data_IF_599017120928
#
_entry.id   IF_599017120928
#
_cell.length_a   1.000
_cell.length_b   1.000
_cell.length_c   1.000
_cell.angle_alpha   90.00
_cell.angle_beta   90.00
_cell.angle_gamma   90.00
#
_symmetry.space_group_name_H-M   'P 1'
#
loop_
_entity.id
_entity.type
_entity.pdbx_description
1 polymer ?
#
# COMPACT_ATOMS: atom_id res chain seq x y z
N UNK A 1 13.02 -14.48 17.61
CA UNK A 1 12.74 -13.23 16.95
C UNK A 1 11.92 -14.05 15.87
N UNK A 2 10.92 -13.49 15.64
CA UNK A 2 9.37 -14.14 14.41
C UNK A 2 9.85 -13.14 12.94
N UNK A 3 10.90 -13.28 12.10
CA UNK A 3 10.79 -12.99 10.84
C UNK A 3 9.13 -13.11 10.00
N UNK A 4 9.10 -12.01 9.78
CA UNK A 4 7.88 -11.75 8.87
C UNK A 4 7.95 -12.71 7.06
N UNK A 5 7.18 -13.89 7.76
CA UNK A 5 6.77 -14.74 6.29
C UNK A 5 5.89 -13.55 5.43
N UNK A 6 6.61 -12.96 4.03
CA UNK A 6 5.64 -12.54 3.23
C UNK A 6 4.67 -13.49 2.69
N UNK A 7 4.03 -13.30 2.37
CA UNK A 7 3.28 -14.14 0.85
C UNK A 7 4.65 -14.38 -0.13
N UNK A 8 4.43 -15.49 -0.91
CA UNK A 8 5.23 -15.79 -2.12
C UNK A 8 4.88 -14.38 -3.24
N UNK A 9 5.56 -13.76 -3.93
CA UNK A 9 4.76 -13.06 -5.01
C UNK A 9 4.37 -11.64 -4.18
N UNK A 10 4.23 -11.25 -3.11
CA UNK A 10 3.43 -9.86 -2.73
C UNK A 10 4.31 -8.77 -2.67
N UNK A 11 5.95 -8.79 -3.26
CA UNK A 11 7.11 -8.12 -3.30
C UNK A 11 7.11 -7.46 -4.43
N UNK A 12 6.23 -6.06 -5.20
CA UNK A 12 6.60 -5.74 -6.61
C UNK A 12 8.06 -4.99 -6.99
N UNK A 13 8.03 -5.42 -7.81
CA UNK A 13 9.39 -4.52 -8.39
C UNK A 13 9.49 -3.31 -8.43
N UNK A 14 10.19 -2.17 -8.37
CA UNK A 14 10.05 -0.79 -8.76
C UNK A 14 9.72 -1.21 -10.01
N UNK A 15 8.55 -1.00 -10.70
CA UNK A 15 8.81 -0.62 -12.18
C UNK A 15 7.21 0.17 -12.29
N UNK A 16 7.32 1.07 -13.40
CA UNK A 16 5.96 2.04 -13.07
C UNK A 16 5.01 1.18 -13.76
N UNK A 17 5.41 0.17 -14.42
CA UNK A 17 4.35 -0.50 -15.28
C UNK A 17 3.50 -1.67 -14.37
N UNK A 18 4.49 -2.13 -13.88
CA UNK A 18 4.03 -3.03 -12.79
C UNK A 18 2.97 -2.78 -11.96
N UNK A 19 3.40 -1.43 -11.22
CA UNK A 19 2.49 -0.81 -10.02
C UNK A 19 1.17 -0.61 -10.78
N UNK A 20 1.14 -0.10 -11.66
CA UNK A 20 0.04 0.38 -13.04
C UNK A 20 -0.63 -0.39 -13.25
N UNK A 21 -0.22 -1.32 -13.56
CA UNK A 21 -0.98 -2.65 -13.75
C UNK A 21 -1.58 -3.68 -13.25
N UNK A 22 -1.19 -3.73 -12.00
CA UNK A 22 -1.60 -3.83 -10.11
C UNK A 22 -3.08 -2.99 -9.70
N UNK A 23 -2.36 -1.81 -9.84
CA UNK A 23 -3.58 -0.68 -9.67
C UNK A 23 -4.48 -0.57 -10.42
N UNK A 24 -4.22 -0.56 -11.68
CA UNK A 24 -5.81 -1.18 -12.50
C UNK A 24 -6.41 -1.89 -12.90
N UNK A 25 -5.84 -4.08 -12.22
CA UNK A 25 -6.41 -4.15 -12.01
C UNK A 25 -7.15 -4.23 -10.47
N UNK A 26 -7.55 -3.93 -9.96
CA UNK A 26 -7.61 -3.29 -8.64
C UNK A 26 -7.13 -3.81 -7.24
N UNK A 27 -6.35 -4.08 -7.28
CA UNK A 27 -5.48 -4.41 -6.05
C UNK A 27 -4.42 -3.46 -5.44
N UNK A 28 -4.59 -3.63 -4.27
CA UNK A 28 -4.25 -2.70 -3.59
C UNK A 28 -2.36 -2.57 -3.39
N UNK A 29 -2.29 -1.35 -3.56
CA UNK A 29 -0.43 -1.17 -3.26
C UNK A 29 -0.26 -0.42 -2.31
N UNK A 30 0.88 -1.40 -1.50
CA UNK A 30 1.17 -0.72 -0.36
C UNK A 30 2.68 -0.40 -0.47
N UNK A 31 2.92 0.91 0.03
CA UNK A 31 4.24 1.85 0.03
C UNK A 31 4.91 1.87 1.41
N UNK A 32 6.14 0.81 1.81
CA UNK A 32 6.49 0.91 3.10
C UNK A 32 8.26 1.46 2.66
N UNK A 33 8.64 1.74 3.87
CA UNK A 33 10.33 1.90 4.10
C UNK A 33 10.82 0.84 4.64
N UNK A 34 12.33 0.36 4.62
CA UNK A 34 13.22 -0.36 5.44
C UNK A 34 13.66 0.20 6.55
N UNK A 35 12.65 -0.38 6.84
CA UNK A 35 13.65 -0.05 8.50
C UNK A 35 14.38 -0.66 9.42
N UNK A 36 15.66 -0.98 9.80
CA UNK A 36 16.18 -2.28 10.25
C UNK A 36 15.60 -1.95 11.50
N UNK A 37 15.68 -0.61 12.31
CA UNK A 37 15.65 -0.68 13.57
C UNK A 37 14.37 -1.21 14.07
N UNK A 38 13.36 -1.46 13.16
CA UNK A 38 12.18 -1.95 13.66
C UNK A 38 11.98 -3.73 13.80
N UNK A 39 11.17 -4.22 15.02
CA UNK A 39 11.35 -5.79 14.94
C UNK A 39 11.10 -6.33 13.78
N UNK A 40 10.28 -5.88 12.49
CA UNK A 40 9.85 -5.71 11.73
C UNK A 40 10.45 -6.16 10.08
N UNK A 41 11.78 -4.96 10.39
CA UNK A 41 12.33 -4.44 8.92
C UNK A 41 11.84 -3.49 8.55
N UNK A 42 10.48 -2.71 8.69
CA UNK A 42 9.57 -2.36 7.63
C UNK A 42 8.75 -1.51 8.08
N UNK A 43 8.12 -0.18 7.92
CA UNK A 43 7.45 0.94 8.48
C UNK A 43 6.42 1.10 6.75
N UNK A 44 4.96 0.74 7.10
CA UNK A 44 4.22 1.37 6.33
C UNK A 44 4.37 2.71 5.97
N UNK A 45 3.71 3.27 4.87
CA UNK A 45 3.63 4.52 5.05
C UNK A 45 1.87 4.99 4.16
N UNK A 46 1.86 4.64 2.68
CA UNK A 46 0.50 4.74 2.52
C UNK A 46 -0.01 3.60 1.43
N UNK A 47 -1.41 3.71 1.26
CA UNK A 47 -2.11 2.78 0.83
C UNK A 47 -2.78 3.33 -0.86
N UNK A 48 -2.10 2.43 -1.98
CA UNK A 48 -2.73 3.27 -3.00
C UNK A 48 -3.96 2.26 -3.32
N UNK A 49 -4.47 2.95 -4.31
CA UNK A 49 -5.92 2.00 -5.08
C UNK A 49 -6.38 2.85 -6.35
N UNK A 50 -6.65 2.14 -6.92
CA UNK A 50 -7.32 2.99 -8.27
C UNK A 50 -9.08 1.87 -7.96
N UNK A 51 -10.03 3.18 -8.10
CA UNK A 51 -11.23 2.92 -7.97
C UNK A 51 -11.79 2.99 -9.43
N UNK A 52 -12.01 2.02 -10.19
CA UNK A 52 -12.78 2.02 -11.13
C UNK A 52 -13.93 2.66 -11.68
N UNK A 53 -14.82 2.83 -11.01
CA UNK A 53 -16.05 3.65 -11.09
C UNK A 53 -16.09 4.35 -10.42
N UNK A 54 -14.89 5.63 -9.72
CA UNK A 54 -14.62 6.81 -9.32
C UNK A 54 -13.57 7.20 -10.49
N UNK A 55 -12.90 6.46 -10.98
CA UNK A 55 -11.88 6.82 -12.20
C UNK A 55 -10.96 7.41 -11.54
N UNK A 56 -10.51 6.87 -10.00
CA UNK A 56 -9.77 8.02 -9.19
C UNK A 56 -8.72 6.97 -8.85
N UNK A 57 -7.65 7.78 -8.66
CA UNK A 57 -6.43 7.16 -7.39
C UNK A 57 -6.75 7.41 -6.24
N UNK A 58 -7.05 6.81 -5.37
CA UNK A 58 -7.04 6.86 -4.04
C UNK A 58 -6.25 6.90 -3.20
N UNK A 59 -5.74 7.29 -2.43
CA UNK A 59 -4.67 7.67 -1.53
C UNK A 59 -5.10 7.39 0.21
N UNK A 60 -4.33 6.49 0.61
CA UNK A 60 -4.84 5.80 2.21
C UNK A 60 -3.87 5.83 2.87
N UNK A 61 -4.05 6.90 4.07
CA UNK A 61 -2.99 6.90 5.27
C UNK A 61 -3.63 5.67 6.10
N UNK A 62 -2.28 4.71 6.24
CA UNK A 62 -2.16 3.79 7.44
C UNK A 62 -1.88 4.58 8.90
N UNK A 63 -2.68 4.82 9.82
CA UNK A 63 -3.12 5.19 11.01
C UNK A 63 -3.07 3.80 11.87
N UNK A 64 -1.73 3.89 12.85
CA UNK A 64 -1.99 2.88 14.03
C UNK A 64 -3.41 3.52 14.86
N UNK A 65 -4.13 2.34 15.53
CA UNK A 65 -5.01 3.03 16.89
C UNK A 65 -4.82 2.67 17.94
N UNK A 66 -4.23 3.10 19.02
CA UNK A 66 -3.46 3.01 20.15
C UNK A 66 -4.59 2.33 21.10
N UNK A 67 -5.50 2.20 20.19
CA UNK A 67 -6.97 1.73 21.61
C UNK A 67 -7.30 0.66 20.88
N UNK A 68 -6.98 -0.26 19.63
CA UNK A 68 -7.25 -1.31 18.79
C UNK A 68 -5.93 -2.11 17.97
N UNK A 69 -6.54 -3.20 17.85
CA UNK A 69 -5.17 -4.07 17.29
C UNK A 69 -5.70 -3.47 15.86
N UNK A 70 -5.95 -2.73 15.47
CA UNK A 70 -6.57 -2.26 14.04
C UNK A 70 -5.79 -1.23 13.13
N UNK A 71 -5.71 -1.38 11.97
CA UNK A 71 -5.39 -0.48 11.26
C UNK A 71 -6.63 0.18 10.64
N UNK A 72 -6.90 1.76 10.92
CA UNK A 72 -7.39 2.58 10.46
C UNK A 72 -7.23 2.64 8.79
N UNK A 73 -7.47 2.39 7.73
CA UNK A 73 -6.94 3.17 6.40
C UNK A 73 -8.27 4.45 6.53
N UNK A 74 -7.19 5.84 6.58
CA UNK A 74 -7.68 7.15 6.72
C UNK A 74 -7.62 7.29 4.97
N UNK A 75 -8.87 7.26 4.40
CA UNK A 75 -8.77 8.33 3.29
C UNK A 75 -7.88 9.40 3.11
N UNK A 76 -7.38 9.75 2.64
CA UNK A 76 -6.21 10.87 2.53
C UNK A 76 -6.44 11.81 1.33
N UNK A 77 -6.84 11.08 0.20
CA UNK A 77 -6.32 12.12 -1.15
C UNK A 77 -7.25 10.91 -2.25
N UNK A 78 -7.97 11.45 -3.48
CA UNK A 78 -8.74 11.15 -4.40
C UNK A 78 -7.69 11.89 -5.64
N UNK A 79 -6.98 11.09 -7.10
CA UNK A 79 -6.75 11.95 -8.06
C UNK A 79 -7.55 11.71 -8.74
N UNK A 80 -8.62 12.61 -9.63
CA UNK A 80 -9.66 11.92 -10.37
C UNK A 80 -9.33 12.04 -11.85
N UNK A 81 -9.41 11.12 -12.89
CA UNK A 81 -8.88 11.15 -13.89
C UNK A 81 -10.17 11.27 -15.01
N UNK A 82 -9.64 11.58 -16.02
CA UNK A 82 -10.54 11.63 -17.14
C UNK A 82 -9.85 11.32 -18.61
N UNK A 83 -10.60 10.26 -19.48
CA UNK A 83 -9.73 9.56 -20.37
C UNK A 83 -9.75 8.22 -19.88
N UNK A 84 -7.46 8.52 -20.61
CA UNK A 84 -7.49 7.05 -20.47
C UNK A 84 -6.49 7.08 -19.25
N UNK A 85 -6.54 6.63 -18.44
CA UNK A 85 -6.01 7.02 -16.48
C UNK A 85 -4.84 6.10 -16.62
N UNK A 86 -4.47 5.04 -17.68
CA UNK A 86 -2.90 4.57 -17.57
C UNK A 86 -1.96 5.80 -17.23
N UNK A 87 -2.75 6.39 -19.01
CA UNK A 87 -1.62 7.71 -19.30
C UNK A 87 -1.27 8.26 -18.21
N UNK A 88 -1.97 8.61 -17.59
CA UNK A 88 -2.09 9.85 -16.67
C UNK A 88 -1.34 8.93 -15.11
N UNK A 89 -1.70 7.94 -14.85
CA UNK A 89 -0.76 7.43 -13.41
C UNK A 89 0.75 7.16 -13.90
N UNK A 90 1.27 7.25 -15.09
CA UNK A 90 2.50 6.68 -15.53
C UNK A 90 3.28 7.82 -14.98
N UNK A 91 3.13 9.12 -15.17
CA UNK A 91 3.72 10.67 -14.60
C UNK A 91 3.52 10.43 -12.94
N UNK A 92 2.47 10.29 -12.45
CA UNK A 92 2.59 10.41 -10.77
C UNK A 92 3.58 9.32 -10.33
N UNK A 93 3.31 8.10 -10.88
CA UNK A 93 3.73 6.97 -9.94
C UNK A 93 5.41 7.11 -10.29
N UNK A 94 5.76 6.93 -11.50
CA UNK A 94 6.65 7.72 -11.76
C UNK A 94 7.96 8.63 -10.95
N UNK A 95 7.06 9.80 -10.59
CA UNK A 95 7.57 10.92 -10.06
C UNK A 95 7.59 10.55 -8.61
N UNK A 96 6.71 9.20 -8.10
CA UNK A 96 6.85 8.90 -6.42
C UNK A 96 7.95 7.63 -6.20
N UNK A 97 8.33 7.16 -7.35
CA UNK A 97 8.97 5.89 -7.39
C UNK A 97 10.39 6.01 -6.32
N UNK A 98 11.33 7.27 -6.79
CA UNK A 98 12.37 7.74 -5.86
C UNK A 98 12.33 7.57 -4.54
N UNK A 99 10.86 7.97 -4.26
CA UNK A 99 10.80 8.23 -2.22
C UNK A 99 10.52 7.37 -1.85
N UNK A 100 10.15 5.88 -2.38
CA UNK A 100 9.77 4.55 -1.57
C UNK A 100 10.94 3.47 -1.25
N UNK A 101 11.22 3.05 -0.59
CA UNK A 101 12.10 1.64 -0.30
C UNK A 101 11.10 0.57 -0.79
N UNK A 102 10.14 0.12 -0.40
CA UNK A 102 9.35 -1.14 -0.89
C UNK A 102 8.52 -0.59 -1.28
N UNK A 103 7.56 -1.94 -2.13
CA UNK A 103 6.57 -1.74 -2.65
C UNK A 103 5.91 -3.13 -2.66
N UNK A 104 4.75 -3.07 -2.19
CA UNK A 104 4.01 -4.44 -2.00
C UNK A 104 2.48 -4.52 -2.91
N UNK A 105 2.53 -5.59 -3.62
CA UNK A 105 0.83 -5.71 -4.26
C UNK A 105 0.02 -6.76 -3.26
N UNK A 106 -0.92 -6.59 -2.55
CA UNK A 106 -1.79 -7.15 -1.78
C UNK A 106 -2.72 -8.00 -2.51
N UNK A 107 -2.59 -8.32 -3.41
CA UNK A 107 -3.23 -9.29 -4.90
C UNK A 107 -4.33 -10.05 -4.00
N UNK A 108 -4.56 -10.26 -2.69
CA UNK A 108 -5.75 -11.43 -1.99
C UNK A 108 -6.49 -10.46 -1.08
N UNK A 109 -6.16 -8.89 -0.91
CA UNK A 109 -7.24 -8.10 -0.35
C UNK A 109 -6.97 -8.26 1.15
N UNK A 110 -6.09 -8.54 1.29
CA UNK A 110 -4.92 -8.92 3.36
C UNK A 110 -5.03 -7.70 4.02
N UNK A 111 -5.32 -6.31 2.90
CA UNK A 111 -5.42 -5.04 4.23
C UNK A 111 -6.92 -5.29 4.50
N UNK A 112 -7.74 -6.45 4.43
CA UNK A 112 -8.97 -6.54 4.32
C UNK A 112 -8.96 -7.47 5.84
N UNK A 113 -7.46 -8.19 5.85
CA UNK A 113 -7.76 -9.32 6.58
C UNK A 113 -6.65 -9.31 7.84
N UNK A 114 -6.63 -10.22 8.16
CA UNK A 114 -6.28 -10.39 10.08
C UNK A 114 -5.27 -9.93 10.18
N UNK A 115 -4.04 -9.71 9.85
CA UNK A 115 -2.64 -8.85 10.27
C UNK A 115 -1.86 -7.54 9.24
N UNK A 116 -1.80 -6.73 9.88
CA UNK A 116 -0.91 -5.66 9.67
C UNK A 116 0.16 -4.68 10.32
N UNK A 117 0.66 -4.01 9.75
CA UNK A 117 1.82 -3.66 10.40
C UNK A 117 2.23 -2.33 10.43
N UNK A 118 2.71 -1.11 11.48
CA UNK A 118 2.69 0.00 11.55
C UNK A 118 3.60 1.09 11.52
N UNK A 119 3.36 2.36 11.36
CA UNK A 119 4.33 3.04 11.68
C UNK A 119 4.68 3.32 12.58
N UNK A 120 4.58 2.21 13.63
CA UNK A 120 5.79 2.40 14.78
C UNK A 120 6.16 1.41 15.09
N UNK A 121 6.37 0.32 13.90
CA UNK A 121 6.98 -1.30 13.94
C UNK A 121 6.01 -2.15 15.08
N UNK A 122 4.72 -1.54 15.26
CA UNK A 122 4.11 -2.54 16.26
C UNK A 122 3.18 -3.30 15.09
N UNK A 123 2.68 -4.93 15.48
CA UNK A 123 2.20 -5.78 14.95
C UNK A 123 0.42 -5.52 15.78
N UNK A 124 -0.55 -5.71 15.11
CA UNK A 124 -1.83 -5.44 14.90
C UNK A 124 -2.56 -6.50 14.21
N UNK A 125 -3.87 -7.27 14.81
CA UNK A 125 -4.81 -7.80 14.13
C UNK A 125 -5.95 -6.95 13.63
N UNK A 126 -5.92 -7.00 12.33
CA UNK A 126 -7.10 -6.80 11.20
C UNK A 126 -8.80 -7.54 11.97
N UNK A 127 -9.59 -6.99 12.46
CA UNK A 127 -10.23 -7.63 12.73
C UNK A 127 -11.67 -7.43 12.01
N UNK A 128 -11.94 -6.86 10.86
CA UNK A 128 -13.02 -6.52 10.07
C UNK A 128 -13.50 -5.40 10.11
#
# INVERSE_FOLDING_TARGET
MSYFTYSDGCFLEKSTEKIIKELLSGTYIIIADFRPDLPTNMLLQNVLRFNKSNRALEIYTLFEDEESDQYNLRFEHAICFYGKAKEQLYPIIEGSLPECDLIFADRNNSINKKVVYGKSGKVYQNRG
#
